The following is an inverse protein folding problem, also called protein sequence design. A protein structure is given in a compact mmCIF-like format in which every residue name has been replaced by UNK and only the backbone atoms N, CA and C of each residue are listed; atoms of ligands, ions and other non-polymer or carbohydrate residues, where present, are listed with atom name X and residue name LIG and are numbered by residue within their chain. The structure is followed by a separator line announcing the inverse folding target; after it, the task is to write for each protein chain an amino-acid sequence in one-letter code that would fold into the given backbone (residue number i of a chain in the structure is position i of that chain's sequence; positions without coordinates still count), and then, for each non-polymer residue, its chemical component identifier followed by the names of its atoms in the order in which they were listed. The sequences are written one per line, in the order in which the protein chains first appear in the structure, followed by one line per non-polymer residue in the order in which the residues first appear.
data_IF_531580523642
#
_entry.id   IF_531580523642
#
_cell.length_a   1.000
_cell.length_b   1.000
_cell.length_c   1.000
_cell.angle_alpha   90.00
_cell.angle_beta   90.00
_cell.angle_gamma   90.00
#
_symmetry.space_group_name_H-M   'P 1'
#
loop_
_entity.id
_entity.type
_entity.pdbx_description
1 polymer ?
#
# COMPACT_ATOMS: atom_id res chain seq x y z
N UNK A 1 -7.68 3.12 11.11
CA UNK A 1 -8.06 1.91 9.78
C UNK A 1 -9.02 2.90 9.13
N UNK A 2 -8.78 3.39 7.89
CA UNK A 2 -10.08 3.52 6.70
C UNK A 2 -10.03 2.67 5.94
N UNK A 3 -9.20 1.68 5.54
CA UNK A 3 -9.47 0.38 4.88
C UNK A 3 -10.74 -0.54 5.04
N UNK A 4 -10.80 -0.80 6.10
CA UNK A 4 -11.97 -1.89 6.38
C UNK A 4 -13.51 -1.08 6.11
N UNK A 5 -14.02 -0.23 6.78
CA UNK A 5 -15.25 0.38 5.90
C UNK A 5 -15.26 1.15 4.82
N UNK A 6 -14.18 1.32 4.11
CA UNK A 6 -14.48 1.30 2.79
C UNK A 6 -14.70 0.30 2.15
N UNK A 7 -13.72 -0.71 2.40
CA UNK A 7 -14.51 -2.16 1.56
C UNK A 7 -15.98 -2.76 1.84
N UNK A 8 -16.24 -2.61 3.27
CA UNK A 8 -17.62 -3.30 3.91
C UNK A 8 -18.75 -2.10 2.75
N UNK A 9 -18.04 -0.13 2.79
CA UNK A 9 -19.62 0.50 1.93
C UNK A 9 -19.42 0.01 0.54
N UNK A 10 -17.77 -0.18 -0.14
CA UNK A 10 -18.01 -0.81 -1.46
C UNK A 10 -18.49 -2.63 -1.96
N UNK A 11 -18.82 -3.07 -0.96
CA UNK A 11 -19.17 -4.52 -1.07
C UNK A 11 -17.99 -5.52 -1.68
N UNK A 12 -16.52 -5.07 -1.15
CA UNK A 12 -15.14 -6.08 -1.55
C UNK A 12 -14.64 -6.54 -0.85
N UNK A 13 -13.37 -7.10 -1.03
CA UNK A 13 -12.67 -8.02 0.13
C UNK A 13 -12.09 -7.04 0.28
N UNK A 14 -11.42 -7.05 1.91
CA UNK A 14 -10.22 -6.40 2.38
C UNK A 14 -9.27 -7.07 2.70
N UNK A 15 -7.91 -6.70 2.66
CA UNK A 15 -6.44 -7.41 3.12
C UNK A 15 -5.55 -6.95 3.67
N UNK A 16 -4.92 -6.96 4.35
CA UNK A 16 -3.90 -6.53 5.29
C UNK A 16 -2.43 -6.45 4.41
N UNK A 17 -1.67 -5.11 4.82
CA UNK A 17 -0.25 -5.33 4.48
C UNK A 17 0.26 -4.90 5.92
N UNK A 18 1.23 -5.73 6.26
CA UNK A 18 1.66 -5.72 7.80
C UNK A 18 3.05 -5.66 7.57
N UNK A 19 3.85 -5.25 8.83
CA UNK A 19 5.32 -5.05 9.12
C UNK A 19 5.39 -6.50 9.60
N UNK A 20 6.71 -7.39 8.99
CA UNK A 20 7.00 -8.53 9.22
C UNK A 20 6.50 -9.40 10.41
N UNK A 21 6.07 -10.77 10.35
CA UNK A 21 5.68 -11.48 11.74
C UNK A 21 4.78 -10.96 12.43
N UNK A 22 3.86 -10.28 11.84
CA UNK A 22 2.14 -10.04 12.38
C UNK A 22 1.68 -10.63 11.65
N UNK A 23 1.19 -11.57 10.27
CA UNK A 23 0.28 -12.00 9.42
C UNK A 23 0.76 -13.38 9.87
N UNK A 24 -0.39 -14.31 9.99
CA UNK A 24 -0.44 -15.71 10.17
C UNK A 24 0.16 -16.61 8.81
N UNK A 25 0.62 -17.72 8.64
CA UNK A 25 0.63 -18.95 7.50
C UNK A 25 2.00 -18.06 6.44
N UNK A 26 1.89 -18.22 5.39
CA UNK A 26 2.54 -17.73 4.31
C UNK A 26 2.72 -16.24 3.69
N UNK A 27 3.31 -15.95 3.97
CA UNK A 27 3.50 -14.91 3.15
C UNK A 27 4.51 -13.90 2.34
N UNK A 28 3.88 -13.38 1.05
CA UNK A 28 5.16 -12.25 0.80
C UNK A 28 5.70 -11.15 0.86
N UNK A 29 7.23 -11.18 1.45
CA UNK A 29 8.02 -9.73 1.53
C UNK A 29 8.31 -8.50 0.77
N UNK A 30 8.18 -7.50 1.11
CA UNK A 30 9.13 -6.61 0.44
C UNK A 30 10.38 -5.58 1.22
N UNK A 31 10.76 -5.47 1.26
CA UNK A 31 12.04 -4.59 1.87
C UNK A 31 12.04 -3.16 1.43
N UNK A 32 12.15 -1.93 1.94
CA UNK A 32 12.32 -1.06 1.91
C UNK A 32 13.84 -0.26 2.31
N UNK A 33 14.18 0.83 2.48
CA UNK A 33 15.15 1.96 2.98
C UNK A 33 14.66 2.20 3.78
N UNK A 34 14.77 2.48 5.49
CA UNK A 34 14.70 4.23 5.96
C UNK A 34 15.96 4.84 6.12
N UNK A 35 15.84 5.88 6.66
CA UNK A 35 17.03 6.78 6.84
C UNK A 35 18.01 6.13 7.45
N UNK A 36 17.74 5.49 8.82
CA UNK A 36 18.05 4.85 9.30
C UNK A 36 17.79 3.11 9.33
N UNK A 37 18.30 2.48 8.58
CA UNK A 37 17.92 1.28 8.60
C UNK A 37 17.07 0.54 7.92
N UNK A 38 16.64 -0.61 7.82
CA UNK A 38 15.28 -1.38 6.94
C UNK A 38 14.30 -1.66 7.40
N UNK A 39 12.97 -1.28 6.78
CA UNK A 39 12.02 -2.00 7.13
C UNK A 39 11.01 -3.10 6.20
N UNK A 40 10.82 -3.82 6.12
CA UNK A 40 10.13 -4.96 5.99
C UNK A 40 8.23 -4.94 5.83
N UNK A 41 7.98 -4.89 4.90
CA UNK A 41 6.07 -5.20 4.90
C UNK A 41 6.18 -6.66 4.21
N UNK A 42 5.04 -7.73 4.84
CA UNK A 42 4.57 -8.26 4.39
C UNK A 42 2.76 -8.66 4.06
N UNK A 43 2.91 -9.49 3.23
CA UNK A 43 1.08 -10.10 2.89
C UNK A 43 1.14 -11.41 2.94
N UNK A 44 0.01 -11.52 3.61
CA UNK A 44 -0.59 -13.58 2.90
C UNK A 44 -0.28 -13.58 1.45
N UNK A 45 0.62 -14.95 1.22
CA UNK A 45 1.22 -15.29 -0.46
C UNK A 45 -0.48 -15.68 -0.93
N UNK A 46 -1.33 -16.09 -0.15
CA UNK A 46 -2.90 -16.03 -1.19
C UNK A 46 -4.05 -15.09 -0.97
N UNK A 47 -3.89 -13.78 -0.26
CA UNK A 47 -4.46 -13.09 -0.29
C UNK A 47 -5.09 -12.11 -1.44
N UNK A 48 -4.61 -12.73 -2.50
CA UNK A 48 -5.15 -11.72 -3.70
C UNK A 48 -4.62 -13.19 -4.84
N UNK A 49 -5.67 -12.86 -5.82
CA UNK A 49 -5.41 -13.24 -7.14
C UNK A 49 -4.68 -12.50 -8.23
N UNK A 50 -3.69 -13.67 -9.07
CA UNK A 50 -3.09 -12.98 -10.21
C UNK A 50 -4.82 -12.33 -11.09
N UNK A 51 -3.88 -11.04 -11.20
CA UNK A 51 -4.84 -9.87 -12.43
C UNK A 51 -5.94 -9.57 -11.52
N UNK A 52 -6.19 -9.76 -10.16
CA UNK A 52 -7.30 -9.50 -9.12
C UNK A 52 -7.09 -7.65 -9.30
N UNK A 53 -7.80 -6.81 -9.55
CA UNK A 53 -8.01 -5.08 -9.27
C UNK A 53 -8.03 -4.94 -7.82
N UNK A 54 -6.80 -4.08 -7.29
CA UNK A 54 -6.90 -3.74 -6.40
C UNK A 54 -6.59 -2.40 -5.90
N UNK A 55 -7.52 -1.41 -4.94
CA UNK A 55 -6.91 -0.12 -4.44
C UNK A 55 -6.01 -0.19 -3.01
N UNK A 56 -4.92 0.70 -3.41
CA UNK A 56 -4.13 0.78 -1.91
C UNK A 56 -4.34 1.46 -1.01
N UNK A 57 -4.71 1.51 0.15
CA UNK A 57 -5.39 2.71 0.92
C UNK A 57 -4.55 3.15 2.15
N UNK A 58 -4.05 3.89 2.86
CA UNK A 58 -3.35 4.37 3.59
C UNK A 58 -3.85 5.76 4.14
N UNK A 59 -3.61 6.06 5.31
CA UNK A 59 -3.78 7.67 5.86
C UNK A 59 -3.27 8.84 5.73
N UNK A 60 -1.82 8.67 5.50
CA UNK A 60 -0.90 9.78 5.14
C UNK A 60 0.40 9.03 4.06
N UNK A 61 0.74 9.79 3.24
CA UNK A 61 1.48 10.02 2.46
C UNK A 61 2.70 10.83 2.44
N UNK A 62 3.92 10.65 3.09
CA UNK A 62 4.85 11.46 3.72
C UNK A 62 6.15 11.35 2.01
N UNK A 63 7.22 10.20 2.19
CA UNK A 63 7.89 10.17 1.65
C UNK A 63 7.86 8.84 0.51
N UNK A 64 6.68 8.33 0.55
CA UNK A 64 6.15 7.73 -0.30
C UNK A 64 6.76 6.25 0.00
N UNK A 65 7.38 5.76 0.66
CA UNK A 65 8.54 4.49 0.70
C UNK A 65 7.50 3.39 1.02
N UNK A 66 6.66 3.35 2.02
CA UNK A 66 5.44 1.94 2.27
C UNK A 66 4.50 1.97 1.47
N UNK A 67 3.80 2.90 0.99
CA UNK A 67 3.03 2.82 -0.30
C UNK A 67 3.95 2.41 -1.20
N UNK A 68 5.01 2.35 -2.06
CA UNK A 68 5.85 1.96 -2.85
C UNK A 68 5.98 0.47 -2.65
N UNK A 69 6.37 -0.03 -1.69
CA UNK A 69 6.75 -0.86 -0.71
C UNK A 69 5.23 -2.34 -0.84
N UNK A 70 4.25 -1.60 -0.75
CA UNK A 70 3.15 -2.49 -1.12
C UNK A 70 2.59 -2.24 -2.40
N UNK A 71 2.83 -1.35 -3.22
CA UNK A 71 2.49 -1.70 -4.85
C UNK A 71 3.80 -2.83 -5.43
N UNK A 72 5.07 -2.87 -4.55
CA UNK A 72 6.00 -3.65 -5.44
C UNK A 72 5.67 -5.00 -4.54
N UNK A 73 4.71 -4.97 -3.16
CA UNK A 73 3.94 -6.76 -3.12
C UNK A 73 3.03 -7.73 -3.61
N UNK A 74 1.78 -6.40 -4.61
CA UNK A 74 1.14 -6.28 -5.40
C UNK A 74 1.56 -6.95 -6.36
N UNK A 75 2.47 -6.36 -7.01
CA UNK A 75 3.54 -6.62 -8.55
C UNK A 75 3.52 -8.16 -8.30
N UNK A 76 4.24 -8.86 -7.04
CA UNK A 76 4.48 -10.15 -6.86
C UNK A 76 3.88 -11.21 -6.91
N UNK A 77 2.53 -10.77 -6.80
CA UNK A 77 1.36 -11.51 -6.33
C UNK A 77 0.48 -11.04 -7.56
N UNK A 78 1.13 -10.24 -8.87
CA UNK A 78 0.40 -10.17 -10.29
C UNK A 78 -0.67 -9.42 -9.70
N UNK A 79 -0.79 -9.04 -9.07
CA UNK A 79 -2.33 -7.91 -9.22
C UNK A 79 -1.95 -6.71 -9.59
N UNK A 80 -3.49 -6.20 -9.86
CA UNK A 80 -3.51 -4.37 -10.92
C UNK A 80 -3.88 -3.40 -9.66
N UNK A 81 -2.95 -2.67 -9.93
CA UNK A 81 -2.73 -1.78 -8.59
C UNK A 81 -3.57 -0.78 -9.81
N UNK A 82 -4.63 -0.32 -9.22
CA UNK A 82 -5.61 0.59 -10.07
C UNK A 82 -5.31 2.13 -9.71
N UNK A 83 -5.07 2.25 -8.18
CA UNK A 83 -5.40 3.50 -7.31
C UNK A 83 -4.48 3.49 -6.35
N UNK A 84 -3.64 4.18 -5.70
CA UNK A 84 -3.09 4.57 -4.37
C UNK A 84 -3.75 5.58 -3.67
N UNK A 85 -4.62 5.21 -2.64
CA UNK A 85 -5.41 6.46 -1.88
C UNK A 85 -4.92 6.86 -0.66
N UNK A 86 -4.80 8.17 -0.29
CA UNK A 86 -4.39 8.58 0.69
C UNK A 86 -5.22 9.51 1.46
N UNK A 87 -5.37 9.85 2.43
CA UNK A 87 -6.73 10.95 3.48
C UNK A 87 -5.81 12.43 3.09
N UNK A 88 -4.18 12.17 3.82
CA UNK A 88 -3.57 13.32 3.96
C UNK A 88 -2.34 13.27 2.92
N UNK A 89 -1.79 13.74 2.02
CA UNK A 89 -0.35 14.21 1.67
C UNK A 89 0.63 15.39 1.91
N UNK A 90 1.74 15.00 2.49
CA UNK A 90 2.42 16.12 2.54
C UNK A 90 3.52 16.11 1.26
N UNK A 91 3.51 17.04 0.54
CA UNK A 91 3.28 17.32 -0.68
C UNK A 91 5.24 17.56 -0.71
N UNK A 92 5.83 19.04 0.27
CA UNK A 92 7.35 18.80 0.51
C UNK A 92 8.12 17.75 0.38
N UNK A 93 7.51 16.72 0.96
CA UNK A 93 8.07 15.42 0.55
C UNK A 93 8.02 14.36 -0.58
N UNK A 94 7.49 14.90 -1.41
CA UNK A 94 7.18 14.32 -2.48
C UNK A 94 6.89 12.67 -2.76
N UNK A 95 6.25 12.52 -1.94
CA UNK A 95 6.30 10.91 -1.67
C UNK A 95 5.27 10.64 -3.31
N UNK A 96 4.71 11.32 -3.97
CA UNK A 96 3.98 10.90 -4.83
C UNK A 96 5.01 10.27 -6.29
N UNK A 97 5.64 10.89 -6.64
CA UNK A 97 6.63 10.67 -7.38
C UNK A 97 7.31 9.50 -7.12
N UNK A 98 7.48 9.16 -6.08
CA UNK A 98 7.91 7.26 -5.94
C UNK A 98 7.25 6.19 -6.64
N UNK A 99 5.61 6.94 -6.85
CA UNK A 99 4.69 5.57 -7.16
C UNK A 99 4.48 5.60 -8.88
N UNK A 100 5.66 6.44 -9.28
CA UNK A 100 5.68 6.18 -10.72
C UNK A 100 4.47 6.74 -11.79
N UNK A 101 4.19 5.52 -12.32
CA UNK A 101 2.89 5.11 -13.22
C UNK A 101 1.89 4.92 -12.64
N UNK A 102 1.57 4.69 -11.01
CA UNK A 102 0.94 4.19 -10.75
C UNK A 102 -0.30 5.11 -10.22
N UNK A 103 -1.87 5.62 -10.51
CA UNK A 103 -2.76 6.43 -10.17
C UNK A 103 -2.52 6.87 -8.76
N UNK A 104 -2.92 8.02 -8.52
CA UNK A 104 -2.75 8.63 -7.07
C UNK A 104 -3.75 9.34 -6.75
N UNK A 105 -4.10 9.90 -5.66
CA UNK A 105 -5.09 10.46 -4.85
C UNK A 105 -5.53 10.40 -3.51
N UNK A 106 -5.16 12.01 -3.07
CA UNK A 106 -5.49 12.47 -1.83
C UNK A 106 -6.27 13.18 -1.42
N UNK A 107 -7.00 12.73 -0.36
CA UNK A 107 -8.50 14.01 -0.47
C UNK A 107 -8.12 15.22 0.35
N UNK A 108 -6.67 15.23 0.97
CA UNK A 108 -6.27 16.74 1.72
C UNK A 108 -5.02 16.50 1.37
N UNK A 109 -4.18 17.72 1.32
CA UNK A 109 -2.85 18.14 0.85
C UNK A 109 -2.39 19.44 1.80
N UNK A 110 -1.19 19.00 2.51
CA UNK A 110 -0.55 20.05 2.95
C UNK A 110 1.01 20.22 2.69
N UNK A 111 1.13 21.50 2.10
CA UNK A 111 2.37 21.79 1.64
C UNK A 111 3.82 21.91 3.21
#
# INVERSE_FOLDING_TARGET
LIGPPLAQRLGIGFVLIRKKGKLPGPTETVSYALEYGKAELEIQSDAVEPGQKVVIVDDLLATGGTMYAACELMKRLKAEVLECLVIIELKLLKGSEKLKSIPFYSLLQYD
#
